data_IF_200653958711
#
_entry.id   IF_200653958711
#
_cell.length_a   1.000
_cell.length_b   1.000
_cell.length_c   1.000
_cell.angle_alpha   90.00
_cell.angle_beta   90.00
_cell.angle_gamma   90.00
#
_symmetry.space_group_name_H-M   'P 1'
#
loop_
_entity.id
_entity.type
_entity.pdbx_description
1 polymer ?
#
# COMPACT_ATOMS: atom_id res chain seq x y z
N UNK A 1 8.91 -22.28 -31.50
CA UNK A 1 7.91 -21.53 -30.89
C UNK A 1 8.09 -19.97 -30.80
N UNK A 2 8.88 -19.31 -30.16
CA UNK A 2 9.12 -18.17 -29.43
C UNK A 2 9.85 -16.92 -31.00
N UNK A 3 11.28 -17.83 -31.75
CA UNK A 3 11.53 -17.14 -32.53
C UNK A 3 10.77 -17.13 -33.51
N UNK A 4 9.75 -17.99 -34.36
CA UNK A 4 8.99 -17.92 -35.32
C UNK A 4 7.81 -16.50 -35.00
N UNK A 5 7.45 -16.02 -33.44
CA UNK A 5 6.67 -15.33 -33.12
C UNK A 5 7.91 -13.79 -33.77
N UNK A 6 9.06 -13.92 -32.97
CA UNK A 6 9.85 -12.49 -33.05
C UNK A 6 10.29 -12.45 -34.37
N UNK A 7 10.70 -13.26 -35.56
CA UNK A 7 10.68 -13.50 -36.94
C UNK A 7 9.30 -12.70 -37.71
N UNK A 8 8.03 -12.55 -36.69
CA UNK A 8 6.58 -12.50 -37.44
C UNK A 8 6.84 -10.77 -37.06
N UNK A 9 6.50 -10.37 -36.04
CA UNK A 9 6.81 -9.04 -35.30
C UNK A 9 7.46 -8.32 -35.63
N UNK A 10 8.71 -9.15 -35.89
CA UNK A 10 10.27 -8.18 -35.79
C UNK A 10 11.18 -8.53 -37.05
N UNK A 11 10.17 -8.57 -38.66
CA UNK A 11 10.89 -9.01 -39.21
C UNK A 11 11.66 -7.94 -40.16
N UNK A 12 11.63 -6.67 -39.86
CA UNK A 12 12.84 -5.34 -40.21
C UNK A 12 13.52 -4.91 -39.10
N UNK A 13 14.40 -3.92 -38.92
CA UNK A 13 15.10 -2.98 -38.39
C UNK A 13 14.50 -2.18 -38.37
N UNK A 14 12.63 -1.60 -38.95
CA UNK A 14 11.59 -0.55 -38.84
C UNK A 14 10.83 -0.87 -38.50
N UNK A 15 10.47 -2.54 -37.82
CA UNK A 15 9.45 -3.07 -37.66
C UNK A 15 9.13 -2.57 -35.85
N UNK A 16 7.68 -1.58 -35.79
CA UNK A 16 7.72 -0.97 -34.43
C UNK A 16 6.60 -1.35 -33.53
N UNK A 17 6.26 -1.57 -32.66
CA UNK A 17 5.28 -1.68 -31.83
C UNK A 17 4.85 -0.13 -31.30
N UNK A 18 4.14 0.73 -31.02
CA UNK A 18 3.94 1.62 -30.20
C UNK A 18 2.48 2.07 -29.10
N UNK A 19 2.77 1.83 -28.34
CA UNK A 19 1.64 2.34 -27.26
C UNK A 19 1.94 3.90 -26.88
N UNK A 20 0.74 5.17 -27.44
CA UNK A 20 0.77 6.07 -26.66
C UNK A 20 -0.17 5.76 -25.32
N UNK A 21 0.09 6.34 -24.15
CA UNK A 21 -0.41 6.49 -22.89
C UNK A 21 -0.63 7.90 -22.14
N UNK A 22 -1.58 8.06 -22.05
CA UNK A 22 -2.07 9.26 -21.47
C UNK A 22 -2.06 9.40 -19.85
N UNK A 23 -0.97 10.10 -19.15
CA UNK A 23 -0.74 10.18 -17.47
C UNK A 23 -0.94 11.62 -17.12
N UNK A 24 -1.59 11.63 -15.78
CA UNK A 24 -1.66 12.88 -15.57
C UNK A 24 -0.65 14.51 -15.99
N UNK A 25 0.63 14.19 -16.09
CA UNK A 25 1.68 15.08 -16.60
C UNK A 25 1.43 15.11 -18.22
N UNK A 26 1.14 14.63 -18.68
CA UNK A 26 0.63 14.70 -20.02
C UNK A 26 0.96 13.42 -21.08
N UNK A 27 0.87 13.24 -22.11
CA UNK A 27 0.98 12.31 -23.39
C UNK A 27 2.34 11.43 -23.28
N UNK A 28 2.51 10.72 -22.87
CA UNK A 28 3.37 9.61 -22.96
C UNK A 28 3.81 8.06 -24.11
N UNK A 29 4.79 8.55 -25.42
CA UNK A 29 4.54 7.25 -25.95
C UNK A 29 5.92 5.99 -25.46
N UNK A 30 5.45 4.96 -25.88
CA UNK A 30 6.36 3.83 -25.23
C UNK A 30 5.98 3.03 -26.58
N UNK A 31 7.69 2.66 -26.82
CA UNK A 31 7.50 1.98 -28.38
C UNK A 31 8.77 1.22 -28.47
N UNK A 32 8.42 -0.03 -29.11
CA UNK A 32 9.14 -1.25 -29.77
C UNK A 32 9.95 -1.40 -30.84
N UNK A 33 10.92 -1.34 -31.43
CA UNK A 33 12.05 -1.26 -32.07
C UNK A 33 12.21 -3.03 -32.25
N UNK A 34 12.16 -3.44 -33.68
CA UNK A 34 13.00 -4.84 -34.39
C UNK A 34 14.10 -4.65 -34.69
N UNK A 35 15.64 -5.59 -34.10
CA UNK A 35 16.39 -5.35 -35.05
C UNK A 35 16.86 -5.73 -35.79
N UNK A 36 16.02 -6.58 -36.71
CA UNK A 36 15.78 -7.15 -37.68
C UNK A 36 16.60 -8.32 -37.55
N UNK A 37 17.08 -9.07 -38.82
CA UNK A 37 17.61 -10.13 -39.04
C UNK A 37 19.27 -10.20 -38.83
N UNK A 38 19.67 -9.04 -38.64
CA UNK A 38 21.21 -8.88 -38.34
C UNK A 38 21.20 -8.48 -37.00
N UNK A 39 20.20 -8.30 -36.22
CA UNK A 39 20.12 -8.20 -34.51
C UNK A 39 19.23 -9.38 -33.65
N UNK A 40 19.65 -10.95 -35.00
CA UNK A 40 18.96 -12.03 -34.25
C UNK A 40 17.40 -12.08 -33.82
N UNK A 41 16.83 -11.14 -34.66
CA UNK A 41 15.38 -10.91 -34.45
C UNK A 41 14.73 -10.45 -33.36
N UNK A 42 15.95 -9.71 -32.60
CA UNK A 42 15.66 -8.94 -31.03
C UNK A 42 14.99 -7.83 -31.34
N UNK A 43 14.32 -7.31 -30.15
CA UNK A 43 13.92 -6.02 -29.79
C UNK A 43 14.60 -4.95 -29.14
N UNK A 44 14.47 -3.64 -28.98
CA UNK A 44 14.62 -2.87 -27.86
C UNK A 44 13.70 -2.01 -27.91
N UNK A 45 13.56 -1.57 -26.64
CA UNK A 45 12.32 -0.48 -25.53
C UNK A 45 12.72 0.99 -26.04
N UNK A 46 11.93 1.75 -25.76
CA UNK A 46 12.45 3.13 -26.08
C UNK A 46 10.54 3.79 -25.58
N UNK A 47 10.95 4.89 -25.41
CA UNK A 47 10.06 6.04 -24.04
C UNK A 47 10.38 7.45 -24.53
N UNK A 48 9.60 8.36 -24.90
CA UNK A 48 9.93 9.90 -24.56
C UNK A 48 8.11 10.32 -24.39
N UNK A 49 8.31 11.83 -23.43
CA UNK A 49 7.25 12.49 -23.16
C UNK A 49 6.78 13.40 -24.93
N UNK A 50 5.45 12.71 -25.08
CA UNK A 50 4.56 13.56 -26.41
C UNK A 50 3.46 12.64 -26.74
N UNK A 51 2.48 13.09 -27.75
CA UNK A 51 2.53 12.48 -28.32
C UNK A 51 2.55 11.82 -29.48
N UNK A 52 1.23 10.32 -29.59
CA UNK A 52 2.11 9.36 -30.97
C UNK A 52 1.74 10.44 -32.18
N UNK A 53 2.46 11.01 -33.10
CA UNK A 53 2.68 11.33 -34.60
C UNK A 53 3.36 10.45 -35.32
N UNK A 54 2.47 9.79 -36.09
CA UNK A 54 3.08 9.04 -37.04
C UNK A 54 4.32 9.11 -38.04
N UNK A 55 3.63 10.68 -38.43
CA UNK A 55 5.04 11.50 -39.31
C UNK A 55 6.03 11.33 -38.87
N UNK A 56 6.35 11.66 -37.72
CA UNK A 56 7.79 11.23 -36.75
C UNK A 56 8.72 10.11 -37.03
N UNK A 57 7.81 9.34 -37.18
CA UNK A 57 8.17 7.41 -37.62
C UNK A 57 8.89 6.86 -39.60
N UNK A 58 8.27 8.49 -40.29
CA UNK A 58 8.54 7.78 -41.76
C UNK A 58 8.78 8.84 -42.40
N UNK A 59 9.65 8.86 -43.48
CA UNK A 59 10.35 9.85 -44.38
C UNK A 59 10.10 9.21 -46.10
N UNK A 60 9.39 10.62 -46.63
CA UNK A 60 8.92 9.69 -48.08
C UNK A 60 8.17 8.37 -47.96
N UNK A 61 7.17 7.95 -46.63
CA UNK A 61 6.44 6.39 -47.07
C UNK A 61 7.17 5.42 -46.71
N UNK A 62 9.04 6.02 -46.37
CA UNK A 62 9.64 4.64 -45.63
C UNK A 62 10.07 5.02 -44.55
N UNK A 63 9.82 3.76 -43.23
CA UNK A 63 9.76 3.96 -42.19
C UNK A 63 11.15 3.97 -41.49
N UNK A 64 11.76 4.99 -40.81
CA UNK A 64 12.95 5.29 -40.22
C UNK A 64 13.57 4.32 -39.57
N UNK A 65 14.47 4.01 -39.65
CA UNK A 65 15.34 3.18 -38.52
C UNK A 65 15.69 4.19 -36.92
N UNK A 66 15.96 3.79 -35.79
CA UNK A 66 15.66 4.14 -34.68
C UNK A 66 16.38 5.11 -34.05
N UNK A 67 18.05 5.10 -35.29
CA UNK A 67 18.76 6.41 -34.94
C UNK A 67 18.28 7.28 -35.83
N UNK A 68 17.71 7.35 -36.75
CA UNK A 68 17.15 8.22 -37.41
C UNK A 68 15.71 9.29 -37.00
N UNK A 69 15.21 7.71 -36.37
CA UNK A 69 13.81 8.51 -35.67
C UNK A 69 14.13 9.34 -34.29
N UNK A 70 15.58 9.02 -33.21
CA UNK A 70 15.68 9.78 -32.51
C UNK A 70 16.19 10.86 -33.10
N UNK A 71 16.77 11.11 -34.10
CA UNK A 71 17.31 12.83 -34.75
C UNK A 71 15.85 13.24 -35.11
N UNK A 72 14.90 12.62 -35.39
CA UNK A 72 14.23 13.63 -36.00
C UNK A 72 13.16 13.83 -34.97
N UNK A 73 12.84 13.31 -34.09
CA UNK A 73 12.07 13.55 -32.14
C UNK A 73 13.25 14.68 -31.78
N UNK A 74 14.37 14.37 -31.79
CA UNK A 74 15.06 15.67 -30.86
C UNK A 74 14.84 16.79 -31.98
N UNK A 75 15.24 16.74 -33.42
CA UNK A 75 15.01 18.03 -34.23
C UNK A 75 13.57 18.68 -33.95
N UNK A 76 12.55 18.07 -33.79
CA UNK A 76 11.24 18.27 -33.13
C UNK A 76 11.01 18.66 -31.23
N UNK A 77 12.03 18.55 -30.66
CA UNK A 77 12.03 18.93 -29.60
C UNK A 77 11.70 17.86 -28.75
N UNK A 78 11.87 16.41 -28.77
CA UNK A 78 11.00 15.74 -28.59
C UNK A 78 12.27 14.97 -27.88
N UNK A 79 12.86 14.23 -26.44
CA UNK A 79 13.89 13.95 -26.45
C UNK A 79 13.17 12.02 -26.26
N UNK A 80 14.09 11.28 -26.73
CA UNK A 80 13.70 9.76 -26.48
C UNK A 80 14.51 9.25 -26.11
N UNK A 81 14.19 8.10 -25.13
CA UNK A 81 15.00 7.40 -24.19
C UNK A 81 15.09 5.93 -24.66
N UNK A 82 16.02 5.12 -24.50
CA UNK A 82 16.13 3.85 -24.46
C UNK A 82 16.26 3.06 -23.43
N UNK A 83 15.21 2.04 -23.06
CA UNK A 83 15.02 1.29 -21.94
C UNK A 83 15.61 -0.13 -22.10
N UNK A 84 15.86 -0.88 -21.06
CA UNK A 84 16.14 -1.86 -21.26
C UNK A 84 14.51 -2.74 -20.28
N UNK A 85 14.45 -3.44 -20.31
CA UNK A 85 12.86 -4.46 -19.80
C UNK A 85 13.10 -4.57 -18.62
N UNK A 86 13.95 -4.38 -17.73
CA UNK A 86 14.21 -3.98 -16.17
C UNK A 86 13.93 -2.64 -15.92
N UNK A 87 14.32 -1.91 -16.64
CA UNK A 87 14.09 -0.61 -16.38
C UNK A 87 12.65 0.12 -17.03
N UNK A 88 12.12 0.01 -18.00
CA UNK A 88 10.75 -0.15 -18.41
C UNK A 88 9.54 -0.99 -17.44
N UNK A 89 9.73 -1.76 -16.85
CA UNK A 89 9.00 -2.46 -15.27
C UNK A 89 9.01 -1.35 -14.46
N UNK A 90 10.46 -1.43 -14.18
CA UNK A 90 10.46 -0.03 -13.12
C UNK A 90 9.16 1.64 -13.15
N UNK A 91 9.97 1.83 -14.31
CA UNK A 91 9.23 3.32 -14.32
C UNK A 91 7.54 2.95 -14.52
N UNK A 92 6.84 1.75 -15.29
CA UNK A 92 5.68 1.78 -14.95
C UNK A 92 5.35 1.36 -14.02
N UNK A 93 6.11 1.47 -12.60
CA UNK A 93 5.40 1.20 -11.45
C UNK A 93 5.97 2.48 -10.43
N UNK A 94 6.66 3.52 -10.98
CA UNK A 94 7.12 4.76 -10.15
C UNK A 94 8.60 4.07 -9.36
N UNK A 95 9.06 3.24 -9.88
CA UNK A 95 10.22 2.90 -9.13
C UNK A 95 11.83 3.58 -9.64
N UNK A 96 12.71 3.94 -8.42
CA UNK A 96 13.61 4.76 -8.94
C UNK A 96 14.36 3.91 -10.13
N UNK A 97 14.48 5.14 -11.38
CA UNK A 97 15.33 5.00 -12.41
C UNK A 97 16.26 6.05 -12.62
N UNK A 98 17.59 5.78 -13.67
CA UNK A 98 18.24 7.12 -14.14
C UNK A 98 17.70 7.76 -15.30
N UNK A 99 16.24 7.38 -15.10
CA UNK A 99 15.56 7.98 -16.95
C UNK A 99 14.50 8.95 -16.31
N UNK A 100 15.00 10.11 -16.74
CA UNK A 100 14.22 11.49 -16.34
C UNK A 100 13.02 11.53 -16.78
N UNK A 101 12.15 10.13 -17.16
CA UNK A 101 10.83 10.38 -17.92
C UNK A 101 9.79 10.00 -16.75
N UNK A 102 8.46 9.94 -16.07
CA UNK A 102 7.97 9.52 -15.30
C UNK A 102 6.69 9.00 -16.00
N UNK A 103 6.63 7.33 -16.57
CA UNK A 103 5.73 6.43 -17.27
C UNK A 103 5.02 5.39 -15.86
N UNK A 104 4.94 6.38 -14.62
CA UNK A 104 3.92 5.58 -13.42
C UNK A 104 2.67 5.37 -13.61
N UNK A 105 2.26 4.48 -14.42
CA UNK A 105 0.90 3.64 -14.71
C UNK A 105 0.35 3.42 -13.60
N UNK A 106 0.57 2.38 -12.69
CA UNK A 106 0.16 1.94 -11.53
C UNK A 106 0.60 2.59 -10.36
N UNK A 107 0.94 3.11 -9.63
CA UNK A 107 1.91 3.69 -8.48
C UNK A 107 1.94 2.51 -7.41
N UNK A 108 2.34 1.84 -7.47
CA UNK A 108 3.17 0.80 -6.08
C UNK A 108 3.33 1.39 -5.19
N UNK A 109 3.19 1.19 -4.18
CA UNK A 109 3.81 1.68 -3.10
C UNK A 109 4.96 0.91 -2.25
N UNK A 110 5.33 -0.40 -3.20
CA UNK A 110 6.07 -1.25 -2.96
C UNK A 110 6.80 -1.83 -4.40
N UNK A 111 7.78 -0.86 -4.69
CA UNK A 111 8.59 -1.53 -5.84
C UNK A 111 9.44 -3.06 -5.74
N UNK A 112 8.85 -3.74 -5.03
CA UNK A 112 9.83 -4.99 -4.46
C UNK A 112 9.19 -5.81 -5.80
N UNK A 113 10.34 -6.66 -6.38
CA UNK A 113 10.13 -7.56 -7.45
C UNK A 113 8.95 -8.81 -7.31
N UNK A 114 8.49 -9.14 -5.96
CA UNK A 114 7.41 -9.59 -5.69
C UNK A 114 5.96 -9.07 -6.06
N UNK A 115 5.66 -8.02 -5.61
CA UNK A 115 4.76 -7.03 -5.78
C UNK A 115 4.89 -7.35 -7.61
N UNK A 116 5.59 -6.77 -8.14
CA UNK A 116 5.59 -6.50 -9.23
C UNK A 116 5.58 -7.71 -10.59
N UNK A 117 5.75 -8.90 -9.66
CA UNK A 117 5.20 -10.67 -10.48
C UNK A 117 4.21 -10.84 -9.76
N UNK A 118 3.88 -10.53 -9.00
CA UNK A 118 2.44 -10.68 -8.60
C UNK A 118 1.19 -9.88 -9.40
N UNK A 119 1.77 -8.43 -9.55
CA UNK A 119 0.73 -7.64 -10.49
C UNK A 119 0.49 -7.97 -11.73
N UNK A 120 2.19 -8.27 -12.80
CA UNK A 120 2.01 -9.05 -14.05
C UNK A 120 1.07 -10.22 -14.47
N UNK A 121 0.87 -11.11 -12.80
CA UNK A 121 0.10 -12.26 -12.73
C UNK A 121 -1.49 -11.75 -13.02
N UNK A 122 -1.58 -11.00 -12.06
CA UNK A 122 -3.10 -10.32 -12.23
C UNK A 122 -3.48 -10.08 -13.73
N UNK A 123 -2.55 -9.13 -14.12
CA UNK A 123 -2.97 -8.32 -15.37
C UNK A 123 -2.69 -9.38 -16.56
N UNK A 124 -1.56 -10.56 -16.49
CA UNK A 124 -1.75 -11.34 -17.65
C UNK A 124 -3.31 -12.35 -17.46
N UNK A 125 -3.80 -12.69 -16.22
CA UNK A 125 -4.35 -13.28 -15.71
C UNK A 125 -6.03 -12.60 -16.65
N UNK A 126 -6.03 -11.70 -16.15
CA UNK A 126 -7.41 -10.53 -16.81
C UNK A 126 -7.16 -10.35 -18.69
N UNK A 127 -6.34 -10.47 -19.08
CA UNK A 127 -6.35 -10.14 -20.17
C UNK A 127 -6.55 -11.84 -21.17
N UNK A 128 -5.95 -13.10 -20.52
CA UNK A 128 -6.12 -14.38 -20.50
C UNK A 128 -7.68 -14.66 -20.75
N UNK A 129 -8.88 -13.81 -20.28
CA UNK A 129 -10.13 -14.07 -19.39
C UNK A 129 -10.53 -16.00 -19.61
N UNK A 130 -9.43 -16.21 -18.55
CA UNK A 130 -9.43 -17.31 -18.03
C UNK A 130 -10.68 -17.20 -16.41
N UNK A 131 -11.92 -17.54 -16.56
CA UNK A 131 -12.66 -17.63 -15.62
C UNK A 131 -12.09 -17.54 -14.38
N UNK A 132 -11.89 -16.04 -14.42
CA UNK A 132 -11.50 -15.40 -12.71
C UNK A 132 -12.69 -15.47 -11.99
N UNK A 133 -12.93 -16.27 -11.34
CA UNK A 133 -14.08 -16.28 -10.31
C UNK A 133 -13.80 -14.68 -9.96
N UNK A 134 -15.25 -13.87 -9.16
CA UNK A 134 -14.59 -12.54 -8.32
C UNK A 134 -13.97 -12.96 -7.31
N UNK A 135 -14.53 -14.30 -6.19
CA UNK A 135 -13.75 -14.98 -5.01
C UNK A 135 -12.11 -14.45 -5.08
N UNK A 136 -11.43 -15.02 -6.45
CA UNK A 136 -10.27 -15.56 -7.19
C UNK A 136 -9.44 -13.82 -7.69
N UNK A 137 -10.28 -13.15 -7.95
CA UNK A 137 -9.93 -11.14 -8.19
C UNK A 137 -9.89 -11.18 -6.80
N UNK A 138 -10.90 -11.12 -5.69
CA UNK A 138 -10.95 -10.38 -4.56
C UNK A 138 -9.22 -11.46 -3.68
N UNK A 139 -9.03 -12.64 -3.66
CA UNK A 139 -8.02 -12.82 -3.02
C UNK A 139 -6.79 -12.46 -3.60
N UNK A 140 -6.46 -11.92 -5.35
CA UNK A 140 -5.42 -11.59 -6.03
C UNK A 140 -5.16 -10.23 -5.67
N UNK A 141 -6.33 -9.14 -5.27
CA UNK A 141 -6.10 -7.70 -4.95
C UNK A 141 -6.09 -7.81 -3.43
N UNK A 142 -6.38 -8.94 -2.92
CA UNK A 142 -6.28 -8.82 -1.23
C UNK A 142 -4.68 -9.33 -1.36
N UNK A 143 -3.89 -10.03 -1.92
CA UNK A 143 -2.44 -10.40 -1.97
C UNK A 143 -1.49 -9.12 -2.11
N UNK A 144 -1.70 -8.75 -3.48
CA UNK A 144 -1.73 -7.69 -3.89
C UNK A 144 -1.30 -5.97 -2.82
N UNK A 145 -2.36 -5.87 -2.21
CA UNK A 145 -2.78 -4.72 -1.32
C UNK A 145 -2.38 -5.23 0.02
N UNK A 146 -2.29 -6.56 0.67
CA UNK A 146 -1.97 -7.00 1.88
C UNK A 146 -0.88 -6.29 2.30
N UNK A 147 0.25 -6.07 1.63
CA UNK A 147 1.67 -5.67 2.16
C UNK A 147 1.10 -3.86 1.79
N UNK A 148 0.66 -2.99 1.48
CA UNK A 148 0.27 -1.78 1.49
C UNK A 148 -1.05 -1.93 2.21
N UNK A 149 -1.47 -2.47 3.20
CA UNK A 149 -2.58 -2.42 3.71
C UNK A 149 -2.12 -2.60 5.54
N UNK A 150 -1.31 -3.58 5.58
CA UNK A 150 -0.52 -3.63 7.23
C UNK A 150 0.58 -2.18 7.16
N UNK A 151 0.54 -1.15 6.20
CA UNK A 151 1.15 -0.14 6.41
C UNK A 151 -0.04 1.04 7.05
N UNK A 152 -0.82 0.42 7.02
CA UNK A 152 -2.14 1.60 7.18
C UNK A 152 -3.28 0.73 8.05
N UNK A 153 -3.02 -0.42 9.11
CA UNK A 153 -3.29 -1.34 9.74
C UNK A 153 -3.07 -0.33 11.26
N UNK A 154 -3.72 0.48 11.13
CA UNK A 154 -4.26 0.95 12.59
C UNK A 154 -4.61 -0.67 13.42
N UNK A 155 -4.21 -1.27 14.20
CA UNK A 155 -5.11 -1.99 14.81
C UNK A 155 -5.66 -1.86 15.83
N UNK A 156 -7.11 -2.02 14.94
CA UNK A 156 -8.57 -1.45 15.73
C UNK A 156 -9.06 -1.89 17.12
N UNK A 157 -8.07 -3.29 17.13
CA UNK A 157 -8.13 -4.08 18.22
C UNK A 157 -7.26 -3.17 19.34
N UNK A 158 -6.05 -3.04 18.82
CA UNK A 158 -5.23 -2.33 20.24
C UNK A 158 -6.33 -0.63 20.65
N UNK A 159 -6.36 -0.33 19.22
CA UNK A 159 -6.73 1.00 18.99
C UNK A 159 -8.41 0.98 20.47
N UNK A 160 -9.05 0.26 20.10
CA UNK A 160 -10.19 0.27 20.93
C UNK A 160 -9.83 0.03 22.41
N UNK A 161 -8.98 -1.20 22.51
CA UNK A 161 -8.52 -1.08 24.23
C UNK A 161 -7.79 -0.15 24.84
N UNK A 162 -7.41 0.53 23.90
CA UNK A 162 -6.53 1.53 24.23
C UNK A 162 -7.77 3.10 24.88
N UNK A 163 -8.51 2.97 24.00
CA UNK A 163 -9.84 3.71 24.04
C UNK A 163 -10.57 3.50 25.09
N UNK A 164 -10.96 2.25 25.46
CA UNK A 164 -11.65 1.85 26.54
C UNK A 164 -11.01 1.54 27.71
N UNK A 165 -9.51 1.97 27.75
CA UNK A 165 -8.41 1.04 29.29
C UNK A 165 -8.88 2.26 30.16
N UNK A 166 -9.32 2.90 30.05
CA UNK A 166 -9.89 4.37 30.57
C UNK A 166 -11.60 3.68 31.54
N UNK A 167 -12.34 3.27 30.92
CA UNK A 167 -13.45 2.82 31.26
C UNK A 167 -13.17 1.94 31.94
N UNK A 168 -12.61 0.79 31.60
CA UNK A 168 -12.00 -0.07 32.36
C UNK A 168 -11.90 -0.11 33.68
N UNK A 169 -11.16 0.70 33.66
CA UNK A 169 -10.32 0.94 34.95
C UNK A 169 -11.22 2.09 36.10
N UNK A 170 -12.36 2.69 35.47
CA UNK A 170 -13.35 3.64 36.18
C UNK A 170 -14.22 2.14 36.70
N UNK A 171 -14.82 1.17 36.02
CA UNK A 171 -15.35 0.51 36.52
C UNK A 171 -14.78 -0.32 37.49
N UNK A 172 -13.59 -1.00 37.50
CA UNK A 172 -12.83 -1.89 38.17
C UNK A 172 -13.01 -1.11 39.72
N UNK A 173 -12.45 0.55 39.36
CA UNK A 173 -12.26 1.27 40.92
C UNK A 173 -13.83 1.26 41.77
N UNK A 174 -14.79 1.24 40.43
CA UNK A 174 -16.29 1.14 40.92
C UNK A 174 -16.68 0.29 41.71
N UNK A 175 -16.09 -1.03 41.06
CA UNK A 175 -16.82 -2.15 42.08
C UNK A 175 -16.12 -2.37 43.23
N UNK A 176 -14.85 -1.89 43.17
CA UNK A 176 -13.67 -2.18 44.46
C UNK A 176 -14.64 -0.93 45.46
N UNK A 177 -14.52 0.14 44.83
CA UNK A 177 -15.44 1.12 46.36
C UNK A 177 -16.90 0.69 46.80
N UNK A 178 -17.90 -0.39 45.85
CA UNK A 178 -19.06 -0.62 46.29
C UNK A 178 -18.99 -2.05 47.02
N UNK A 179 -17.92 -2.68 46.85
CA UNK A 179 -17.31 -4.13 47.56
C UNK A 179 -17.36 -3.51 49.11
N UNK A 180 -16.15 -2.34 48.78
CA UNK A 180 -16.11 -1.58 50.40
C UNK A 180 -17.09 -1.13 51.30
N UNK A 181 -18.28 -0.75 50.60
CA UNK A 181 -19.27 -0.21 51.41
C UNK A 181 -19.78 -0.78 52.47
N UNK A 182 -19.94 -2.18 52.50
CA UNK A 182 -20.58 -3.09 53.41
C UNK A 182 -19.47 -3.05 54.66
N UNK A 183 -18.29 -2.96 54.82
CA UNK A 183 -16.88 -2.85 55.20
C UNK A 183 -17.00 -1.24 56.46
N UNK A 184 -17.81 -0.51 55.48
CA UNK A 184 -17.13 0.77 56.32
C UNK A 184 -18.61 0.94 56.88
N UNK A 185 -20.16 0.71 56.42
CA UNK A 185 -20.86 0.07 57.00
C UNK A 185 -20.51 -0.43 58.54
N UNK A 186 -20.14 -1.43 58.45
CA UNK A 186 -20.22 -2.18 59.65
C UNK A 186 -18.68 -1.76 60.51
N UNK A 187 -18.16 -0.93 60.19
CA UNK A 187 -17.23 0.34 60.86
C UNK A 187 -17.79 1.03 61.88
N UNK A 188 -19.01 1.65 60.69
CA UNK A 188 -19.55 2.99 61.51
C UNK A 188 -20.70 2.79 62.68
N UNK A 189 -21.00 1.37 62.21
CA UNK A 189 -21.72 0.71 63.24
C UNK A 189 -21.19 0.34 64.38
N UNK A 190 -19.87 -0.25 64.69
CA UNK A 190 -19.06 -0.63 65.47
C UNK A 190 -18.87 0.44 66.58
N UNK A 191 -18.37 2.29 65.61
CA UNK A 191 -18.12 3.02 66.27
C UNK A 191 -19.06 3.89 67.33
N UNK A 192 -20.23 3.73 66.46
CA UNK A 192 -21.63 4.20 67.22
C UNK A 192 -21.75 3.56 68.95
N UNK A 193 -21.49 2.10 68.38
CA UNK A 193 -21.54 0.85 69.97
C UNK A 193 -20.28 1.49 70.45
N UNK A 194 -19.28 1.60 70.11
CA UNK A 194 -18.43 2.01 71.29
C UNK A 194 -18.50 3.26 71.98
N UNK A 195 -19.08 4.15 71.49
CA UNK A 195 -19.55 5.67 71.84
C UNK A 195 -20.39 5.41 72.80
N UNK A 196 -21.21 4.60 72.48
CA UNK A 196 -22.59 4.58 73.35
C UNK A 196 -22.20 3.95 74.32
N UNK A 197 -21.20 2.62 74.37
CA UNK A 197 -20.57 2.09 76.07
C UNK A 197 -19.76 2.86 76.61
N UNK A 198 -18.84 3.65 76.00
CA UNK A 198 -18.29 5.40 77.00
C UNK A 198 -18.89 5.78 77.52
N UNK A 199 -20.34 6.21 76.78
CA UNK A 199 -21.23 7.04 77.38
C UNK A 199 -21.52 6.45 78.45
N UNK A 200 -22.25 5.15 78.57
CA UNK A 200 -22.39 4.31 79.68
C UNK A 200 -21.76 3.84 80.96
N UNK A 201 -20.31 3.73 80.47
CA UNK A 201 -19.17 3.51 81.46
C UNK A 201 -18.80 4.86 81.92
N UNK A 202 -18.56 6.09 81.19
CA UNK A 202 -18.53 7.29 82.16
C UNK A 202 -19.46 7.98 83.09
N UNK A 203 -21.26 6.94 83.11
CA UNK A 203 -22.07 6.93 84.06
C UNK A 203 -22.01 6.10 85.07
N UNK A 204 -21.44 5.08 84.93
CA UNK A 204 -21.47 4.35 86.19
C UNK A 204 -19.85 4.09 87.15
N UNK A 205 -18.77 5.01 86.23
CA UNK A 205 -17.65 5.27 86.62
C UNK A 205 -17.84 5.87 87.93
N UNK A 206 -18.28 6.97 88.09
CA UNK A 206 -18.65 7.81 89.68
C UNK A 206 -19.38 6.76 90.27
N UNK A 207 -19.94 5.77 90.44
CA UNK A 207 -20.97 5.30 90.84
C UNK A 207 -19.98 3.54 91.62
N UNK A 208 -19.33 3.19 90.54
CA UNK A 208 -17.97 2.42 91.01
C UNK A 208 -17.09 2.91 91.72
N UNK A 209 -16.66 4.17 92.07
CA UNK A 209 -15.31 4.65 92.61
C UNK A 209 -16.20 5.17 93.64
N UNK A 210 -17.14 5.51 94.24
CA UNK A 210 -17.90 5.76 95.70
C UNK A 210 -18.21 4.22 96.12
N UNK A 211 -18.30 3.27 95.42
CA UNK A 211 -18.40 1.67 96.20
C UNK A 211 -17.35 0.80 96.19
N UNK A 212 -16.15 1.22 95.59
CA UNK A 212 -14.86 0.84 96.10
C UNK A 212 -13.72 1.61 95.93
N UNK A 213 -14.01 2.62 96.86
CA UNK A 213 -13.73 3.48 98.09
C UNK A 213 -14.50 3.59 99.31
#
# INVERSE_FOLDING_TARGET
>A
CLEQSRRFYFASDTSYILVEVSLPHGPHVIGVVGRGPGGGFGHQFFAYAGELDLGHYQKNDTCLRQKELFSNLESQGLKAYELKPDELRRLLVGGHTSIPLDLTLIPLRSTSEQSLKTFRALFINLLHMREITAAKLKQLFLDAFEHSLRSGSVDYIAACEEAFRDVRRMEQDYNSLVLAGPLVEALAAGVKQRDLLRGKLHRLSPVLDSLLG
#
